data_IF_417454174435
#
_entry.id   IF_417454174435
#
_cell.length_a   1.000
_cell.length_b   1.000
_cell.length_c   1.000
_cell.angle_alpha   90.00
_cell.angle_beta   90.00
_cell.angle_gamma   90.00
#
_symmetry.space_group_name_H-M   'P 1'
#
loop_
_entity.id
_entity.type
_entity.pdbx_description
1 polymer ?
#
# COMPACT_ATOMS: atom_id res chain seq x y z
N UNK A 1 0.24 6.98 38.79
CA UNK A 1 -0.20 6.93 37.47
C UNK A 1 -0.36 6.04 36.67
N UNK A 2 -1.70 5.63 36.05
CA UNK A 2 -1.99 4.31 35.20
C UNK A 2 -1.38 4.80 34.15
N UNK A 3 -1.90 3.43 33.66
CA UNK A 3 -1.46 3.22 31.62
C UNK A 3 -2.55 4.10 31.08
N UNK A 4 -3.89 4.07 31.68
CA UNK A 4 -5.16 4.87 30.99
C UNK A 4 -4.40 6.82 31.18
N UNK A 5 -4.48 6.67 32.22
CA UNK A 5 -4.06 8.35 32.65
C UNK A 5 -2.82 8.82 31.55
N UNK A 6 -1.47 7.90 31.72
CA UNK A 6 -0.51 8.32 30.63
C UNK A 6 -0.89 8.78 29.07
N UNK A 7 -2.06 7.35 28.92
CA UNK A 7 -2.59 7.71 27.03
C UNK A 7 -3.04 9.13 27.17
N UNK A 8 -4.16 9.69 28.12
CA UNK A 8 -4.99 10.69 28.11
C UNK A 8 -4.17 12.06 28.10
N UNK A 9 -2.91 12.16 28.66
CA UNK A 9 -1.94 12.66 28.93
C UNK A 9 -1.51 13.56 27.53
N UNK A 10 -0.80 12.10 27.03
CA UNK A 10 -0.25 11.83 25.64
C UNK A 10 -0.91 12.53 24.27
N UNK A 11 -2.07 11.81 24.39
CA UNK A 11 -3.29 12.13 23.17
C UNK A 11 -4.03 13.61 23.51
N UNK A 12 -4.34 14.31 24.65
CA UNK A 12 -4.38 15.50 24.61
C UNK A 12 -3.91 17.36 25.20
N UNK A 13 -2.79 16.29 25.32
CA UNK A 13 -1.65 17.62 25.86
C UNK A 13 -0.52 17.48 24.82
N UNK A 14 -0.14 18.99 24.01
CA UNK A 14 0.20 18.85 23.04
C UNK A 14 2.31 18.90 23.53
N UNK A 15 1.88 19.45 25.02
CA UNK A 15 3.14 19.42 25.52
C UNK A 15 3.26 19.27 26.67
N UNK A 16 3.99 18.06 26.80
CA UNK A 16 4.06 17.58 28.09
C UNK A 16 5.21 17.38 28.52
N UNK A 17 5.96 17.51 30.29
CA UNK A 17 6.65 17.38 30.05
C UNK A 17 7.63 16.03 31.20
N UNK A 18 6.94 15.46 31.45
CA UNK A 18 7.04 14.34 32.39
C UNK A 18 7.56 13.26 31.24
N UNK A 19 8.52 13.02 30.43
CA UNK A 19 8.62 12.36 29.44
C UNK A 19 9.24 11.03 29.88
N UNK A 20 10.25 11.29 30.77
CA UNK A 20 11.01 9.88 31.68
C UNK A 20 9.99 9.25 32.34
N UNK A 21 9.21 10.28 33.27
CA UNK A 21 8.22 8.80 33.87
C UNK A 21 7.32 8.44 33.26
N UNK A 22 6.86 9.30 31.98
CA UNK A 22 5.48 8.48 31.15
C UNK A 22 5.97 7.24 30.18
N UNK A 23 7.33 7.35 30.04
CA UNK A 23 8.08 6.36 29.24
C UNK A 23 8.41 4.94 30.05
N UNK A 24 8.64 5.40 31.44
CA UNK A 24 8.97 4.62 32.20
C UNK A 24 7.19 3.35 32.98
N UNK A 25 6.39 4.01 32.58
CA UNK A 25 5.08 3.26 32.85
C UNK A 25 4.99 2.75 31.87
N UNK A 26 5.05 3.08 30.63
CA UNK A 26 4.85 2.27 29.13
C UNK A 26 5.96 0.80 28.91
N UNK A 27 7.41 1.06 29.69
CA UNK A 27 8.71 0.10 29.91
C UNK A 27 8.14 -0.80 30.89
N UNK A 28 7.37 -0.63 31.71
CA UNK A 28 6.94 -1.50 32.92
C UNK A 28 5.89 -1.54 32.80
N UNK A 29 4.91 -1.81 31.88
CA UNK A 29 3.92 -2.29 31.40
C UNK A 29 3.98 -3.17 30.23
N UNK A 30 5.05 -3.51 29.26
CA UNK A 30 5.50 -3.72 28.25
C UNK A 30 6.09 -5.09 29.49
N UNK A 31 6.91 -5.48 30.56
CA UNK A 31 7.28 -6.46 30.84
C UNK A 31 6.34 -7.06 31.88
N UNK A 32 5.18 -6.66 32.11
CA UNK A 32 3.95 -7.19 32.71
C UNK A 32 3.27 -7.89 31.81
N UNK A 33 3.27 -7.45 30.37
CA UNK A 33 2.50 -8.31 29.48
C UNK A 33 2.68 -9.52 28.99
N UNK A 34 2.40 -10.28 28.96
CA UNK A 34 2.31 -11.80 28.55
C UNK A 34 2.99 -11.58 26.55
N UNK A 35 3.83 -12.32 26.23
CA UNK A 35 3.85 -12.62 24.76
C UNK A 35 3.09 -12.65 23.91
N UNK A 36 1.80 -13.44 24.01
CA UNK A 36 0.78 -13.73 23.45
C UNK A 36 -0.03 -12.26 23.23
N UNK A 37 0.07 -10.97 24.22
CA UNK A 37 -1.04 -10.05 24.39
C UNK A 37 -0.45 -8.59 23.41
N UNK A 38 -0.13 -9.41 22.03
CA UNK A 38 0.60 -8.51 20.81
C UNK A 38 -0.10 -7.49 20.97
N UNK A 39 -1.73 -7.10 20.87
CA UNK A 39 -2.39 -5.95 20.50
C UNK A 39 -1.38 -4.78 21.71
N UNK A 40 -1.83 -5.45 22.66
CA UNK A 40 -1.29 -4.08 23.81
C UNK A 40 -0.06 -3.60 24.21
N UNK A 41 1.21 -4.61 23.41
CA UNK A 41 2.10 -4.49 23.32
C UNK A 41 2.60 -3.87 22.26
N UNK A 42 1.65 -4.03 20.98
CA UNK A 42 1.94 -2.97 20.17
C UNK A 42 1.90 -1.40 20.34
N UNK A 43 0.60 -1.32 21.03
CA UNK A 43 0.29 0.06 21.56
C UNK A 43 0.74 0.62 22.71
N UNK A 44 1.40 -0.39 23.41
CA UNK A 44 2.77 0.55 24.48
C UNK A 44 3.88 0.83 23.62
N UNK A 45 4.11 -0.10 22.73
CA UNK A 45 5.47 0.84 21.52
C UNK A 45 5.17 1.72 21.15
N UNK A 46 3.91 2.25 20.40
CA UNK A 46 3.43 3.50 19.88
C UNK A 46 3.20 4.19 20.80
N UNK A 47 2.71 4.34 21.90
CA UNK A 47 2.94 5.49 22.65
C UNK A 47 4.16 6.01 23.15
N UNK A 48 5.32 4.73 23.52
CA UNK A 48 6.45 4.93 23.84
C UNK A 48 7.22 5.67 22.33
N UNK A 49 6.85 5.48 20.95
CA UNK A 49 7.54 6.04 19.87
C UNK A 49 7.07 7.62 20.21
N UNK A 50 5.53 7.78 20.38
CA UNK A 50 5.14 8.76 20.27
C UNK A 50 6.18 9.81 21.50
N UNK A 51 6.09 9.25 22.53
CA UNK A 51 6.54 10.11 23.35
C UNK A 51 8.24 10.69 23.03
N UNK A 52 8.91 9.48 22.33
CA UNK A 52 10.39 10.03 21.81
C UNK A 52 10.41 10.87 21.01
N UNK A 53 9.64 10.38 20.08
CA UNK A 53 9.50 11.65 18.98
C UNK A 53 8.77 12.97 19.56
N UNK A 54 7.93 13.63 20.22
CA UNK A 54 7.68 14.54 20.86
C UNK A 54 8.63 15.14 21.47
N UNK A 55 9.82 14.27 22.06
CA UNK A 55 11.24 14.85 22.70
C UNK A 55 11.73 15.71 22.28
N UNK A 56 12.01 16.85 22.91
CA UNK A 56 13.25 17.64 22.12
C UNK A 56 14.35 16.96 22.02
N UNK A 57 14.92 15.69 22.48
CA UNK A 57 16.27 15.41 22.27
C UNK A 57 15.91 14.67 21.00
N UNK A 58 17.01 15.27 20.01
CA UNK A 58 17.26 14.61 18.63
C UNK A 58 17.89 13.64 18.43
N UNK A 59 18.68 12.90 19.29
CA UNK A 59 19.42 12.17 19.72
C UNK A 59 19.22 10.19 19.50
N UNK A 60 17.86 10.10 19.90
CA UNK A 60 17.34 8.82 19.84
C UNK A 60 16.67 8.33 18.14
N UNK A 61 17.24 8.75 17.63
CA UNK A 61 16.72 8.51 15.74
C UNK A 61 16.56 7.06 15.82
N UNK A 62 17.38 6.20 16.76
CA UNK A 62 17.46 4.68 16.30
C UNK A 62 16.48 3.61 17.53
N UNK A 63 16.11 4.34 19.08
CA UNK A 63 15.55 3.91 19.26
C UNK A 63 13.78 4.55 18.77
N UNK A 64 13.82 5.29 17.84
CA UNK A 64 12.22 5.25 17.19
C UNK A 64 12.00 4.56 16.46
N UNK A 65 12.92 4.02 15.93
CA UNK A 65 13.19 3.16 14.76
C UNK A 65 12.75 2.04 15.33
N UNK A 66 13.47 1.30 16.78
CA UNK A 66 13.46 0.17 17.54
C UNK A 66 12.04 0.31 17.38
N UNK A 67 11.06 1.08 18.46
CA UNK A 67 10.06 1.17 19.01
C UNK A 67 8.79 0.97 17.62
N UNK A 68 9.17 1.45 16.43
CA UNK A 68 8.03 1.26 15.58
C UNK A 68 8.45 -0.27 14.82
N UNK A 69 9.58 -0.67 14.64
CA UNK A 69 9.62 -1.96 14.48
C UNK A 69 8.96 -3.00 15.21
N UNK A 70 9.07 -2.97 16.34
CA UNK A 70 8.36 -3.63 17.61
C UNK A 70 6.40 -3.74 17.17
N UNK A 71 6.60 -1.87 17.32
CA UNK A 71 5.27 -1.63 17.14
C UNK A 71 4.67 -2.65 15.70
N UNK A 72 5.18 -2.81 14.68
CA UNK A 72 5.10 -3.52 13.38
C UNK A 72 4.90 -4.88 13.85
N UNK A 73 5.82 -5.22 14.41
CA UNK A 73 5.97 -6.83 14.14
C UNK A 73 4.97 -7.05 15.13
N UNK A 74 4.81 -6.56 16.46
CA UNK A 74 3.73 -6.96 17.48
C UNK A 74 1.56 -7.08 16.61
N UNK A 75 1.42 -5.88 15.79
CA UNK A 75 0.33 -5.79 14.67
C UNK A 75 0.40 -7.18 13.90
N UNK A 76 1.56 -7.04 13.12
CA UNK A 76 1.57 -8.44 12.43
C UNK A 76 1.48 -9.79 12.50
N UNK A 77 1.96 -9.84 14.22
CA UNK A 77 1.55 -11.17 14.89
C UNK A 77 0.16 -12.01 15.12
N UNK A 78 -0.55 -10.01 15.56
CA UNK A 78 -2.17 -10.04 15.70
C UNK A 78 -3.18 -10.67 14.57
N UNK A 79 -2.54 -9.53 13.45
CA UNK A 79 -3.20 -10.11 12.54
C UNK A 79 -3.10 -11.36 11.70
N UNK A 80 -1.84 -12.15 12.08
CA UNK A 80 -1.72 -13.36 11.47
C UNK A 80 -2.86 -14.58 12.63
N UNK A 81 -2.72 -13.91 14.02
CA UNK A 81 -3.65 -14.92 14.72
C UNK A 81 -4.85 -14.59 14.26
N UNK A 82 -5.34 -13.98 13.60
CA UNK A 82 -6.82 -13.28 13.06
C UNK A 82 -7.25 -13.99 12.02
N UNK A 83 -6.00 -14.35 11.26
CA UNK A 83 -6.16 -14.65 9.78
C UNK A 83 -6.75 -16.29 10.09
N UNK A 84 -5.49 -16.85 10.73
CA UNK A 84 -5.25 -18.11 11.38
C UNK A 84 -7.23 -18.79 11.84
N UNK A 85 -7.77 -17.98 12.78
CA UNK A 85 -8.36 -18.18 13.69
C UNK A 85 -9.45 -17.81 13.53
N UNK A 86 -10.21 -16.70 12.64
CA UNK A 86 -11.05 -15.66 11.81
C UNK A 86 -12.03 -15.97 12.76
N UNK A 87 -12.88 -17.91 12.70
CA UNK A 87 -13.78 -17.94 13.43
C UNK A 87 -14.25 -17.72 15.14
N UNK A 88 -13.62 -17.55 15.61
CA UNK A 88 -12.67 -17.96 16.81
C UNK A 88 -12.89 -15.90 17.82
N UNK A 89 -13.58 -14.89 16.62
CA UNK A 89 -13.13 -13.85 17.27
C UNK A 89 -14.01 -12.90 16.51
N UNK A 90 -15.02 -12.03 17.40
CA UNK A 90 -16.23 -11.15 17.21
C UNK A 90 -15.75 -10.55 15.74
N UNK A 91 -16.47 -10.14 14.99
CA UNK A 91 -16.30 -9.27 14.10
C UNK A 91 -15.67 -7.83 14.17
N UNK A 92 -16.77 -7.48 15.29
CA UNK A 92 -16.49 -6.31 16.37
C UNK A 92 -14.94 -6.20 16.35
N UNK A 93 -14.65 -7.02 17.24
CA UNK A 93 -12.96 -6.88 17.54
C UNK A 93 -12.10 -6.87 16.60
N UNK A 94 -11.88 -7.53 15.42
CA UNK A 94 -11.52 -7.45 14.43
C UNK A 94 -11.71 -5.73 13.75
N UNK A 95 -12.40 -5.35 13.66
CA UNK A 95 -13.14 -4.17 13.23
C UNK A 95 -12.25 -2.87 14.48
N UNK A 96 -12.55 -3.18 15.34
CA UNK A 96 -11.70 -2.01 16.42
C UNK A 96 -10.14 -2.17 16.18
N UNK A 97 -9.87 -3.67 15.88
CA UNK A 97 -8.13 -3.70 15.69
C UNK A 97 -8.06 -3.16 14.70
N UNK A 98 -8.87 -2.80 13.26
CA UNK A 98 -8.40 -2.29 12.34
C UNK A 98 -8.75 -0.49 12.53
N UNK A 99 -9.26 -0.47 13.12
CA UNK A 99 -9.82 1.01 13.70
C UNK A 99 -8.32 1.35 14.15
N UNK A 100 -8.12 0.77 15.02
CA UNK A 100 -6.65 1.01 15.73
C UNK A 100 -5.47 1.03 15.46
N UNK A 101 -5.12 0.25 13.99
CA UNK A 101 -4.46 0.36 13.32
C UNK A 101 -4.10 1.30 12.40
N UNK A 102 -5.72 1.77 11.91
CA UNK A 102 -5.95 3.01 10.73
C UNK A 102 -5.31 4.67 11.84
N UNK A 103 -5.96 4.54 13.11
CA UNK A 103 -5.50 5.70 14.03
C UNK A 103 -4.02 5.85 14.27
N UNK A 104 -3.37 4.60 15.02
CA UNK A 104 -2.05 4.47 15.30
C UNK A 104 -1.09 5.26 13.77
N UNK A 105 -1.41 4.46 12.53
CA UNK A 105 -0.63 5.07 11.11
C UNK A 105 -0.95 6.41 10.94
N UNK A 106 -1.98 6.66 10.84
CA UNK A 106 -2.48 7.99 10.04
C UNK A 106 -1.55 9.03 11.10
N UNK A 107 -1.61 8.71 13.05
CA UNK A 107 -0.82 9.69 13.45
C UNK A 107 0.47 10.17 13.59
N UNK A 108 1.09 8.67 13.19
CA UNK A 108 2.67 8.25 13.13
C UNK A 108 2.91 9.12 11.52
N UNK A 109 2.37 9.49 10.94
CA UNK A 109 2.18 9.43 9.23
C UNK A 109 2.69 10.87 9.79
N UNK A 110 0.94 11.65 9.98
CA UNK A 110 1.96 13.30 10.70
C UNK A 110 3.06 13.97 11.48
N UNK A 111 3.35 12.91 12.94
CA UNK A 111 4.27 13.23 13.54
C UNK A 111 5.43 13.00 12.30
N UNK A 112 5.91 11.68 12.15
CA UNK A 112 6.64 11.17 11.05
C UNK A 112 7.24 12.53 9.48
N UNK A 113 5.90 13.12 9.36
CA UNK A 113 6.08 14.20 8.56
C UNK A 113 6.86 15.73 9.46
N UNK A 114 6.12 16.18 10.28
CA UNK A 114 6.41 17.21 11.26
C UNK A 114 8.17 16.95 11.07
N UNK A 115 8.47 16.05 11.87
CA UNK A 115 9.80 15.39 12.45
C UNK A 115 11.23 14.76 10.88
N UNK A 116 10.26 15.22 10.14
CA UNK A 116 11.34 15.42 8.46
C UNK A 116 11.69 13.52 8.52
N UNK A 117 11.16 12.54 9.21
CA UNK A 117 11.22 11.68 9.16
C UNK A 117 10.69 10.86 7.73
N UNK A 118 11.03 11.15 6.40
CA UNK A 118 10.51 10.58 5.29
C UNK A 118 10.28 8.96 4.88
N UNK A 119 11.46 8.67 5.32
CA UNK A 119 11.17 6.69 5.57
C UNK A 119 10.37 5.91 6.18
N UNK A 120 9.97 6.85 7.37
CA UNK A 120 9.41 6.04 8.41
C UNK A 120 7.85 6.66 8.54
N UNK A 121 7.51 7.95 7.59
CA UNK A 121 6.72 8.69 7.06
C UNK A 121 5.95 7.35 6.08
N UNK A 122 6.76 7.65 4.73
CA UNK A 122 6.05 6.73 4.06
C UNK A 122 6.31 5.09 4.18
N UNK A 123 6.80 4.60 5.16
CA UNK A 123 6.79 3.18 5.84
C UNK A 123 5.09 3.14 6.87
N UNK A 124 4.92 4.13 7.14
CA UNK A 124 3.77 4.38 7.93
C UNK A 124 2.37 4.30 7.10
N UNK A 125 2.43 5.06 5.94
CA UNK A 125 1.88 5.22 4.87
C UNK A 125 1.22 3.36 3.88
N UNK A 126 2.39 3.28 3.99
CA UNK A 126 2.26 1.55 3.03
C UNK A 126 1.35 0.44 4.17
N UNK A 127 2.00 0.47 5.14
CA UNK A 127 1.47 -0.37 6.28
C UNK A 127 -0.09 -0.16 6.82
N UNK A 128 -0.77 1.66 6.32
CA UNK A 128 -1.55 1.82 6.58
C UNK A 128 -3.27 1.09 5.40
N UNK A 129 -2.18 1.73 4.27
CA UNK A 129 -2.76 1.05 3.12
C UNK A 129 -2.96 -0.32 2.69
N UNK A 130 -2.02 -1.26 3.25
CA UNK A 130 -1.73 -2.68 3.81
C UNK A 130 -3.01 -3.37 4.64
N UNK A 131 -3.22 -3.10 5.73
CA UNK A 131 -3.55 -3.47 6.65
C UNK A 131 -5.43 -2.81 5.81
N UNK A 132 -5.20 -1.49 5.58
CA UNK A 132 -6.65 -1.48 4.79
C UNK A 132 -7.12 -2.29 3.89
N UNK A 133 -6.49 -2.71 3.10
CA UNK A 133 -6.53 -3.82 2.23
C UNK A 133 -6.84 -5.14 2.74
N UNK A 134 -6.54 -5.56 3.84
CA UNK A 134 -6.44 -6.53 4.63
C UNK A 134 -8.12 -6.73 5.54
N UNK A 135 -8.25 -5.25 5.84
CA UNK A 135 -9.53 -4.84 6.29
C UNK A 135 -10.89 -5.77 5.51
N UNK A 136 -11.08 -5.21 4.10
CA UNK A 136 -11.51 -5.46 2.88
C UNK A 136 -12.00 -6.99 3.00
N UNK A 137 -10.46 -7.48 2.87
CA UNK A 137 -10.63 -9.06 2.92
C UNK A 137 -11.51 -9.35 4.13
N UNK A 138 -11.15 -9.12 5.22
CA UNK A 138 -12.02 -9.45 6.58
C UNK A 138 -13.45 -9.16 6.36
N UNK A 139 -13.75 -7.92 6.03
CA UNK A 139 -15.69 -7.82 5.44
C UNK A 139 -16.30 -8.27 4.06
N UNK A 140 -15.57 -9.25 3.55
CA UNK A 140 -15.73 -9.86 2.44
C UNK A 140 -15.94 -8.50 0.99
N UNK A 141 -15.32 -7.44 1.10
CA UNK A 141 -15.62 -6.43 -0.09
C UNK A 141 -14.55 -6.64 -1.03
N UNK A 142 -14.89 -7.93 -2.04
CA UNK A 142 -13.74 -8.75 -2.93
C UNK A 142 -13.28 -7.20 -3.86
N UNK A 143 -14.08 -6.18 -4.32
CA UNK A 143 -13.54 -5.44 -5.28
C UNK A 143 -12.63 -4.32 -4.55
N UNK A 144 -13.09 -3.45 -3.36
CA UNK A 144 -12.31 -2.90 -2.32
C UNK A 144 -10.78 -3.71 -2.62
N UNK A 145 -10.54 -4.95 -2.23
CA UNK A 145 -9.76 -6.01 -1.85
C UNK A 145 -8.43 -6.02 -2.86
N UNK A 146 -9.26 -6.24 -4.18
CA UNK A 146 -8.67 -6.58 -5.12
C UNK A 146 -8.03 -4.83 -5.69
N UNK A 147 -9.03 -3.96 -5.87
CA UNK A 147 -8.13 -2.32 -6.00
C UNK A 147 -7.01 -2.08 -5.06
N UNK A 148 -7.29 -2.50 -3.92
CA UNK A 148 -5.53 -2.50 -2.84
C UNK A 148 -4.96 -3.21 -3.07
N UNK A 149 -4.94 -4.51 -3.89
CA UNK A 149 -4.11 -5.36 -4.33
C UNK A 149 -3.45 -4.74 -5.28
N UNK A 150 -3.74 -4.50 -6.27
CA UNK A 150 -3.61 -4.05 -7.49
C UNK A 150 -2.44 -2.57 -7.42
N UNK A 151 -3.31 -1.56 -6.28
CA UNK A 151 -2.46 -0.36 -6.35
C UNK A 151 -1.02 -0.84 -5.50
N UNK A 152 -0.93 -1.74 -4.69
CA UNK A 152 -0.06 -2.35 -4.27
C UNK A 152 1.16 -2.68 -4.55
N UNK A 153 0.44 -3.58 -5.52
CA UNK A 153 1.76 -4.23 -6.90
C UNK A 153 2.04 -3.75 -7.74
N UNK A 154 1.39 -2.37 -8.17
CA UNK A 154 1.72 -1.54 -9.97
C UNK A 154 2.35 -0.37 -9.06
N UNK A 155 1.96 0.31 -7.62
CA UNK A 155 2.66 1.97 -7.52
C UNK A 155 2.82 1.90 -6.37
N UNK A 156 2.77 0.89 -5.01
CA UNK A 156 3.38 0.71 -3.80
C UNK A 156 2.31 2.07 -3.09
N UNK A 157 0.63 1.81 -3.49
CA UNK A 157 0.06 3.40 -3.66
C UNK A 157 -0.05 4.23 -3.86
N UNK A 158 0.47 4.34 -4.78
CA UNK A 158 1.09 5.66 -5.41
C UNK A 158 2.24 6.22 -5.01
N UNK A 159 2.91 5.64 -4.78
CA UNK A 159 4.23 6.29 -3.85
C UNK A 159 5.67 5.89 -4.57
N UNK A 160 5.44 5.02 -5.53
CA UNK A 160 6.67 4.84 -6.21
C UNK A 160 6.03 4.81 -7.87
N UNK A 161 6.90 5.92 -8.88
CA UNK A 161 6.74 6.31 -10.07
C UNK A 161 7.63 5.34 -10.78
N UNK A 162 8.70 5.15 -10.60
CA UNK A 162 9.70 3.87 -11.14
C UNK A 162 8.58 2.55 -11.45
N UNK A 163 7.87 1.72 -10.06
CA UNK A 163 7.12 0.71 -9.97
C UNK A 163 6.22 0.95 -11.21
N UNK A 164 5.43 2.52 -11.24
CA UNK A 164 4.18 2.60 -12.10
C UNK A 164 4.54 2.39 -13.40
N UNK A 165 5.57 2.99 -14.01
CA UNK A 165 6.28 3.18 -15.23
C UNK A 165 6.70 1.25 -15.59
N UNK A 166 7.61 0.76 -14.77
CA UNK A 166 7.75 -0.69 -15.19
C UNK A 166 6.04 -1.37 -15.64
N UNK A 167 5.10 -1.31 -14.32
CA UNK A 167 3.77 -2.21 -14.76
C UNK A 167 3.66 -1.25 -16.15
N UNK A 168 3.31 -0.38 -16.30
CA UNK A 168 2.66 0.29 -17.98
C UNK A 168 3.83 -0.18 -18.95
N UNK A 169 5.12 -0.18 -18.14
CA UNK A 169 5.72 -0.64 -19.70
C UNK A 169 5.70 -2.28 -20.14
N UNK A 170 5.56 -3.19 -18.92
CA UNK A 170 5.21 -4.97 -18.88
C UNK A 170 3.72 -5.13 -19.61
N UNK A 171 2.66 -3.78 -19.46
CA UNK A 171 1.55 -4.00 -19.85
C UNK A 171 1.63 -3.71 -21.25
N UNK A 172 2.04 -2.64 -21.85
CA UNK A 172 2.69 -2.85 -23.34
C UNK A 172 2.80 -3.86 -23.79
N UNK A 173 4.15 -4.17 -22.97
CA UNK A 173 4.65 -5.11 -24.13
C UNK A 173 3.57 -6.85 -23.73
N UNK A 174 3.28 -7.05 -23.10
CA UNK A 174 1.71 -7.97 -22.86
C UNK A 174 0.86 -7.75 -23.49
N UNK A 175 0.77 -6.24 -24.12
CA UNK A 175 -0.39 -6.07 -25.15
C UNK A 175 -0.01 -5.96 -26.68
N UNK A 176 1.48 -6.09 -26.99
CA UNK A 176 1.84 -6.33 -28.15
C UNK A 176 1.84 -7.50 -28.68
N UNK A 177 2.12 -8.23 -27.27
CA UNK A 177 1.78 -9.84 -27.92
C UNK A 177 0.71 -10.53 -28.19
N UNK A 178 -0.53 -9.92 -27.56
CA UNK A 178 -1.71 -10.18 -27.82
C UNK A 178 -1.98 -9.26 -29.52
N UNK A 179 -1.74 -8.31 -29.77
CA UNK A 179 -1.85 -7.52 -31.06
C UNK A 179 -0.93 -8.58 -32.52
N UNK A 180 0.40 -9.16 -31.90
CA UNK A 180 0.77 -10.29 -32.55
C UNK A 180 0.08 -11.39 -32.51
N UNK A 181 -0.61 -11.84 -31.70
CA UNK A 181 -1.21 -13.12 -31.82
C UNK A 181 -2.46 -12.70 -32.84
N UNK A 182 -3.29 -11.75 -32.73
CA UNK A 182 -4.37 -11.57 -33.13
C UNK A 182 -4.27 -11.67 -35.10
N UNK A 183 -2.81 -10.66 -35.67
CA UNK A 183 -2.62 -10.69 -36.43
C UNK A 183 -2.17 -12.69 -36.92
N UNK A 184 -1.37 -12.93 -36.52
CA UNK A 184 -1.06 -14.36 -37.18
C UNK A 184 -2.38 -15.33 -37.41
N UNK A 185 -3.66 -15.03 -36.49
CA UNK A 185 -4.57 -15.47 -36.54
C UNK A 185 -5.80 -14.96 -37.98
N UNK A 186 -5.18 -13.83 -38.27
CA UNK A 186 -5.82 -13.70 -39.43
C UNK A 186 -5.13 -14.05 -40.73
N UNK A 187 -5.98 -14.52 -41.72
CA UNK A 187 -5.48 -15.12 -42.82
C UNK A 187 -5.38 -14.26 -44.47
N UNK A 188 -6.72 -13.20 -43.76
CA UNK A 188 -6.31 -12.32 -44.94
C UNK A 188 -5.33 -10.81 -44.68
N UNK A 189 -4.04 -10.58 -45.14
CA UNK A 189 -3.48 -9.38 -45.03
C UNK A 189 -3.90 -8.18 -44.57
N UNK A 190 -4.67 -8.12 -45.20
CA UNK A 190 -5.39 -6.81 -45.26
C UNK A 190 -6.57 -6.43 -44.05
N UNK A 191 -6.37 -7.18 -42.74
CA UNK A 191 -7.31 -7.17 -41.61
C UNK A 191 -6.39 -7.25 -40.64
N UNK A 192 -4.50 -7.15 -41.09
CA UNK A 192 -3.52 -7.11 -39.89
C UNK A 192 -3.72 -5.75 -39.31
N UNK A 193 -3.07 -5.67 -38.04
CA UNK A 193 -2.56 -4.61 -37.26
C UNK A 193 -1.72 -3.82 -37.90
N UNK A 194 -0.74 -4.80 -38.17
CA UNK A 194 0.90 -4.77 -38.62
C UNK A 194 0.85 -5.04 -40.12
N UNK A 195 0.99 -4.72 -41.39
CA UNK A 195 1.45 -4.88 -42.62
C UNK A 195 2.21 -5.90 -42.56
N UNK A 196 2.28 -7.01 -43.69
CA UNK A 196 2.76 -7.38 -43.86
C UNK A 196 4.45 -7.09 -44.32
N UNK A 197 5.81 -7.82 -43.92
CA UNK A 197 6.95 -7.09 -44.11
C UNK A 197 7.30 -5.95 -42.95
N UNK A 198 6.54 -6.33 -42.05
CA UNK A 198 6.83 -4.97 -41.08
C UNK A 198 7.78 -6.14 -39.77
N UNK A 199 8.31 -5.13 -39.21
CA UNK A 199 9.28 -5.86 -37.92
C UNK A 199 8.47 -6.48 -36.81
N UNK A 200 8.84 -7.29 -35.68
CA UNK A 200 8.38 -7.70 -34.40
C UNK A 200 8.27 -6.47 -33.44
N UNK A 201 8.74 -5.50 -33.72
CA UNK A 201 8.75 -4.73 -33.06
C UNK A 201 7.86 -3.67 -32.88
N UNK A 202 7.07 -3.65 -34.23
CA UNK A 202 6.21 -2.68 -34.55
C UNK A 202 4.68 -2.86 -33.83
N UNK A 203 4.99 -3.82 -33.04
CA UNK A 203 3.35 -4.35 -32.28
C UNK A 203 4.19 -3.46 -30.95
N UNK A 204 5.16 -3.47 -30.30
CA UNK A 204 5.54 -2.99 -29.17
C UNK A 204 5.31 -1.56 -29.56
N UNK A 205 5.59 -0.80 -30.73
CA UNK A 205 5.24 0.73 -30.72
C UNK A 205 4.19 0.97 -31.20
N UNK A 206 2.87 0.01 -31.75
CA UNK A 206 1.85 -0.17 -31.84
C UNK A 206 1.11 -0.03 -30.34
N UNK A 207 1.18 -0.91 -29.56
CA UNK A 207 1.20 -0.88 -28.10
C UNK A 207 1.48 0.45 -26.98
N UNK A 208 2.82 0.63 -27.06
CA UNK A 208 2.95 1.84 -26.59
C UNK A 208 2.33 3.24 -27.38
N UNK A 209 2.00 3.51 -28.10
CA UNK A 209 1.42 4.68 -29.01
C UNK A 209 -0.15 4.43 -28.78
N UNK A 210 -0.20 3.53 -28.30
CA UNK A 210 -2.05 3.07 -28.09
C UNK A 210 -1.79 3.65 -26.29
N UNK A 211 -1.20 2.83 -25.78
CA UNK A 211 -1.10 3.24 -24.14
C UNK A 211 -1.24 4.42 -23.91
N UNK A 212 -0.13 5.37 -24.48
CA UNK A 212 0.00 6.21 -24.53
C UNK A 212 -0.97 7.26 -24.95
N UNK A 213 -1.77 6.99 -25.37
CA UNK A 213 -3.08 7.79 -26.45
C UNK A 213 -2.71 8.55 -27.72
N UNK A 214 -1.26 8.66 -27.89
CA UNK A 214 -0.68 9.39 -28.91
C UNK A 214 -1.52 9.53 -30.33
N UNK A 215 -2.00 8.12 -30.93
CA UNK A 215 -2.57 7.79 -32.13
C UNK A 215 -1.87 8.12 -33.02
N UNK A 216 -1.04 7.65 -33.47
CA UNK A 216 -0.56 8.11 -34.78
C UNK A 216 -1.44 7.89 -35.92
N UNK A 217 -1.76 6.82 -36.33
CA UNK A 217 -3.42 6.20 -37.27
C UNK A 217 -2.05 5.59 -38.25
N UNK A 218 -0.79 5.57 -38.03
CA UNK A 218 -0.42 4.89 -38.98
C UNK A 218 -0.36 3.28 -39.08
N UNK A 219 -0.96 2.45 -38.15
CA UNK A 219 -1.53 1.56 -37.91
C UNK A 219 -2.98 1.76 -36.79
N UNK A 220 -3.77 0.76 -37.50
CA UNK A 220 -5.21 0.61 -37.17
C UNK A 220 -5.57 -0.77 -37.01
N UNK A 221 -6.69 -0.90 -36.13
CA UNK A 221 -7.36 -2.41 -35.61
C UNK A 221 -7.95 -2.65 -36.92
N UNK A 222 -8.58 -3.26 -37.94
CA UNK A 222 -9.51 -3.51 -38.83
C UNK A 222 -10.55 -4.98 -38.53
N UNK A 223 -10.05 -6.15 -37.44
CA UNK A 223 -10.78 -6.43 -36.61
C UNK A 223 -11.85 -5.74 -35.72
N UNK A 224 -13.01 -6.50 -35.57
CA UNK A 224 -13.79 -6.37 -34.20
C UNK A 224 -13.12 -6.42 -32.56
N UNK A 225 -12.33 -7.55 -32.61
CA UNK A 225 -11.72 -8.15 -31.69
C UNK A 225 -10.22 -6.96 -31.43
N UNK A 226 -9.73 -6.55 -32.80
CA UNK A 226 -8.66 -5.17 -32.22
C UNK A 226 -9.00 -4.87 -32.18
N UNK A 227 -10.12 -3.86 -32.46
CA UNK A 227 -11.11 -2.26 -31.74
C UNK A 227 -11.31 -2.84 -30.45
N UNK A 228 -11.87 -3.62 -29.64
CA UNK A 228 -12.01 -4.14 -28.56
C UNK A 228 -10.63 -4.02 -27.72
N UNK A 229 -9.96 -4.57 -28.23
CA UNK A 229 -8.57 -4.96 -27.15
C UNK A 229 -7.92 -2.70 -27.38
N UNK A 230 -7.56 -2.59 -28.52
CA UNK A 230 -7.33 -1.47 -28.51
C UNK A 230 -8.22 0.12 -27.55
N UNK A 231 -9.63 -0.50 -27.64
CA UNK A 231 -9.88 0.38 -26.86
C UNK A 231 -9.99 0.09 -25.42
N UNK A 232 -9.73 -0.73 -24.99
CA UNK A 232 -9.25 -1.64 -23.47
C UNK A 232 -8.18 -0.85 -22.76
N UNK A 233 -6.77 -0.65 -23.81
CA UNK A 233 -5.65 -0.10 -24.21
C UNK A 233 -5.95 1.31 -23.52
N UNK A 234 -6.04 1.66 -24.02
CA UNK A 234 -6.34 3.16 -24.17
C UNK A 234 -6.76 3.64 -23.03
N UNK A 235 -8.15 3.01 -22.34
CA UNK A 235 -8.58 3.22 -21.29
C UNK A 235 -8.07 2.89 -19.98
N UNK A 236 -7.13 1.80 -20.35
CA UNK A 236 -6.44 1.28 -19.29
C UNK A 236 -5.20 2.42 -19.20
N UNK A 237 -4.42 2.77 -20.44
CA UNK A 237 -3.51 3.94 -20.52
C UNK A 237 -3.89 5.53 -19.70
N UNK A 238 -5.67 6.00 -20.10
CA UNK A 238 -5.81 6.77 -19.66
C UNK A 238 -5.94 6.55 -17.75
N UNK A 239 -6.46 5.86 -17.38
CA UNK A 239 -6.09 5.48 -15.79
C UNK A 239 -4.72 5.45 -15.52
N UNK A 240 -3.74 5.62 -16.34
CA UNK A 240 -2.28 5.10 -15.78
C UNK A 240 -1.78 6.26 -15.76
N UNK A 241 -2.21 7.32 -16.89
CA UNK A 241 -1.57 8.17 -17.08
C UNK A 241 -1.87 9.31 -16.57
N UNK A 242 -3.37 9.33 -15.87
CA UNK A 242 -3.92 10.79 -16.30
C UNK A 242 -3.90 10.85 -14.58
#
# INVERSE_FOLDING_TARGET
MDVQSAIHIIDESPDYDEFSKLKKIFKDRLEELKETDFTERAVCNYYLLRIVLRSRLMYETQECRDYFSEMNKEFKKQLKKYKKDRKKFPATEIDDFFRLLERSYSSLEIIFRQKDFVEEELKSYEYKMHYRRDKFWFQNKFWSWFEYKFLGATSLYGNSFIRWGFTAFFFALGMSGVYALLDLSQIDESLRIVAAGNHWYDYIYFSIVTLTSLGFGDMVPHTILGKVFVSGEVFFGFIMLG
#
